data_IF_869189055873
#
_entry.id   IF_869189055873
#
_cell.length_a   1.000
_cell.length_b   1.000
_cell.length_c   1.000
_cell.angle_alpha   90.00
_cell.angle_beta   90.00
_cell.angle_gamma   90.00
#
_symmetry.space_group_name_H-M   'P 1'
#
loop_
_entity.id
_entity.type
_entity.pdbx_description
1 polymer ?
#
# COMPACT_ATOMS: atom_id res chain seq x y z
N UNK A 1 -22.14 -1.17 9.44
CA UNK A 1 -22.48 -0.37 10.44
C UNK A 1 -22.58 1.26 9.68
N UNK A 2 -23.45 2.31 10.73
CA UNK A 2 -23.17 4.14 9.86
C UNK A 2 -21.86 4.29 10.90
N UNK A 3 -21.08 5.27 9.93
CA UNK A 3 -20.54 5.78 11.37
C UNK A 3 -20.69 7.26 11.51
N UNK A 4 -20.52 7.89 12.49
CA UNK A 4 -21.24 9.74 12.68
C UNK A 4 -20.30 10.38 11.77
N UNK A 5 -18.76 10.34 11.35
CA UNK A 5 -18.42 10.95 10.37
C UNK A 5 -18.80 10.37 9.14
N UNK A 6 -18.32 10.97 7.93
CA UNK A 6 -18.45 10.56 6.27
C UNK A 6 -17.44 9.11 6.35
N UNK A 7 -17.69 8.35 5.29
CA UNK A 7 -16.94 7.71 5.10
C UNK A 7 -16.56 7.20 3.70
N UNK A 8 -15.22 7.61 2.96
CA UNK A 8 -14.46 6.82 1.72
C UNK A 8 -14.16 5.82 2.11
N UNK A 9 -14.73 4.84 1.44
CA UNK A 9 -14.01 3.57 1.25
C UNK A 9 -12.99 3.71 -0.07
N UNK A 10 -12.49 3.00 0.22
CA UNK A 10 -11.44 2.09 -1.17
C UNK A 10 -11.03 0.76 -1.20
N UNK A 11 -11.78 -0.08 -1.74
CA UNK A 11 -11.71 -1.49 -1.63
C UNK A 11 -11.00 -1.62 -3.35
N UNK A 12 -10.88 -3.01 -3.40
CA UNK A 12 -9.95 -3.47 -4.34
C UNK A 12 -10.62 -4.80 -5.00
N UNK A 13 -10.27 -5.26 -6.26
CA UNK A 13 -10.78 -6.52 -7.17
C UNK A 13 -9.92 -7.59 -6.63
N UNK A 14 -8.82 -7.10 -6.23
CA UNK A 14 -7.23 -8.27 -5.43
C UNK A 14 -6.62 -7.70 -4.25
N UNK A 15 -5.76 -8.61 -3.63
CA UNK A 15 -4.39 -8.02 -3.34
C UNK A 15 -3.53 -7.30 -3.94
N UNK A 16 -2.94 -6.70 -3.74
CA UNK A 16 -1.82 -5.63 -4.94
C UNK A 16 -2.48 -4.67 -6.24
N UNK A 17 -3.97 -3.88 -5.82
CA UNK A 17 -4.41 -3.50 -6.82
C UNK A 17 -4.13 -2.10 -6.69
N UNK A 18 -3.32 -1.76 -5.86
CA UNK A 18 -2.96 -0.17 -5.29
C UNK A 18 -4.20 0.62 -4.19
N UNK A 19 -5.06 -0.21 -3.95
CA UNK A 19 -5.81 1.05 -3.15
C UNK A 19 -5.06 1.75 -1.67
N UNK A 20 -3.85 1.37 -1.22
CA UNK A 20 -3.58 1.91 -0.02
C UNK A 20 -2.92 3.42 -0.82
N UNK A 21 -2.47 3.25 -2.23
CA UNK A 21 -2.32 4.36 -2.89
C UNK A 21 -3.29 5.20 -3.02
N UNK A 22 -4.31 4.73 -3.85
CA UNK A 22 -5.72 5.26 -4.14
C UNK A 22 -6.12 6.02 -2.76
N UNK A 23 -6.38 5.36 -1.59
CA UNK A 23 -6.74 6.25 -0.25
C UNK A 23 -6.10 6.96 0.30
N UNK A 24 -4.81 7.06 -0.25
CA UNK A 24 -3.75 8.00 -0.21
C UNK A 24 -4.15 9.20 -0.33
N UNK A 25 -4.02 9.38 -1.68
CA UNK A 25 -4.58 9.80 -3.01
C UNK A 25 -6.35 11.04 -2.62
N UNK A 26 -7.09 9.81 -1.86
CA UNK A 26 -8.08 10.40 -1.42
C UNK A 26 -7.84 11.28 -0.12
N UNK A 27 -7.19 10.73 0.22
CA UNK A 27 -6.83 11.64 1.42
C UNK A 27 -6.52 13.39 1.40
N UNK A 28 -4.94 12.64 0.67
CA UNK A 28 -4.71 14.36 -0.12
C UNK A 28 -5.23 14.97 -0.72
N UNK A 29 -6.43 14.69 -1.64
CA UNK A 29 -7.15 15.48 -2.37
C UNK A 29 -8.21 16.45 -1.38
N UNK A 30 -8.57 15.76 -0.39
CA UNK A 30 -9.89 16.23 0.68
C UNK A 30 -9.07 16.88 1.53
N UNK A 31 -7.94 16.82 2.17
CA UNK A 31 -7.33 18.04 2.94
C UNK A 31 -6.81 18.86 2.22
N UNK A 32 -6.58 18.95 1.18
CA UNK A 32 -6.28 20.29 -0.14
C UNK A 32 -7.55 20.97 -0.54
N UNK A 33 -8.22 20.34 -0.71
CA UNK A 33 -9.64 21.12 -1.24
C UNK A 33 -10.56 21.51 -0.24
N UNK A 34 -10.69 20.98 0.85
CA UNK A 34 -11.66 21.11 1.74
C UNK A 34 -11.13 21.81 2.89
N UNK A 35 -9.91 21.68 3.62
CA UNK A 35 -9.49 21.93 4.47
C UNK A 35 -9.41 21.34 6.04
N UNK A 36 -10.24 19.68 5.53
CA UNK A 36 -10.53 19.11 6.60
C UNK A 36 -9.44 17.87 7.00
N UNK A 37 -9.54 17.30 7.92
CA UNK A 37 -8.23 15.97 8.55
C UNK A 37 -9.09 14.91 8.36
N UNK A 38 -8.47 13.78 7.59
CA UNK A 38 -8.57 12.60 7.47
C UNK A 38 -8.12 11.50 8.31
N UNK A 39 -9.34 10.47 9.16
CA UNK A 39 -8.32 9.31 9.55
C UNK A 39 -8.40 8.26 8.78
N UNK A 40 -7.82 7.15 8.60
CA UNK A 40 -7.72 5.99 8.27
C UNK A 40 -8.22 5.14 8.95
N UNK A 41 -9.11 4.01 8.30
CA UNK A 41 -9.68 3.26 9.19
C UNK A 41 -9.02 1.58 7.97
N UNK A 42 -8.66 1.06 8.97
CA UNK A 42 -7.61 -0.49 7.90
C UNK A 42 -8.81 -1.59 8.31
N UNK A 43 -8.90 -2.75 7.22
CA UNK A 43 -9.61 -3.21 7.26
C UNK A 43 -8.77 -4.42 8.51
N UNK A 44 -9.36 -5.25 9.08
CA UNK A 44 -8.38 -6.42 9.96
C UNK A 44 -8.05 -7.20 9.28
N UNK A 45 -6.45 -6.81 9.73
CA UNK A 45 -5.49 -8.00 9.53
C UNK A 45 -5.14 -8.09 10.80
N UNK A 46 -5.41 -8.58 11.85
CA UNK A 46 -4.97 -8.92 13.11
C UNK A 46 -4.31 -10.17 13.32
N UNK A 47 -3.31 -10.00 13.42
CA UNK A 47 -2.54 -11.41 13.98
C UNK A 47 -2.15 -11.47 14.83
N UNK A 48 -2.27 -13.00 16.27
CA UNK A 48 -1.66 -12.71 17.67
C UNK A 48 -2.75 -12.64 18.56
N UNK A 49 -2.60 -11.51 19.46
CA UNK A 49 -3.19 -11.35 20.56
C UNK A 49 -4.82 -11.11 20.10
N UNK A 50 -6.33 -11.43 19.90
CA UNK A 50 -6.71 -10.50 20.12
C UNK A 50 -7.59 -9.60 21.18
N UNK A 51 -7.03 -9.57 21.80
CA UNK A 51 -7.37 -9.16 23.59
C UNK A 51 -6.84 -7.72 23.35
N UNK A 52 -5.94 -7.71 22.85
CA UNK A 52 -4.79 -6.04 22.31
C UNK A 52 -5.01 -5.42 21.26
N UNK A 53 -5.73 -6.31 20.27
CA UNK A 53 -6.12 -5.49 18.74
C UNK A 53 -7.84 -5.37 19.02
N UNK A 54 -8.44 -5.18 19.79
CA UNK A 54 -9.79 -4.58 20.12
C UNK A 54 -10.42 -3.60 19.40
N UNK A 55 -9.10 -2.65 20.00
CA UNK A 55 -9.34 -1.11 19.25
C UNK A 55 -7.35 -0.80 18.71
N UNK A 56 -6.98 -0.57 18.05
CA UNK A 56 -5.60 -0.17 17.55
C UNK A 56 -5.51 1.24 16.58
N UNK A 57 -4.93 2.17 17.92
CA UNK A 57 -4.47 3.15 17.27
C UNK A 57 -2.85 3.27 17.00
N UNK A 58 -2.82 3.78 15.86
CA UNK A 58 -1.43 4.11 15.38
C UNK A 58 -1.19 5.37 14.47
N UNK A 59 -0.38 6.49 15.20
CA UNK A 59 0.09 7.46 14.65
C UNK A 59 1.20 7.83 14.43
N UNK A 60 1.95 7.58 14.94
CA UNK A 60 3.53 7.47 14.67
C UNK A 60 4.77 6.13 14.50
N UNK A 61 5.13 6.38 13.83
CA UNK A 61 6.48 5.58 13.46
C UNK A 61 6.93 5.04 14.85
N UNK A 62 6.92 5.10 16.11
CA UNK A 62 7.05 5.19 17.10
C UNK A 62 5.75 4.35 17.56
N UNK A 63 4.68 4.24 17.16
CA UNK A 63 3.55 3.32 17.92
C UNK A 63 3.73 2.27 16.39
N UNK A 64 3.71 2.48 15.46
CA UNK A 64 4.02 1.64 14.68
C UNK A 64 5.37 0.18 15.04
N UNK A 65 5.89 0.69 15.97
CA UNK A 65 7.17 -0.21 16.51
C UNK A 65 6.42 -1.26 17.36
N UNK A 66 5.41 -0.33 18.57
CA UNK A 66 5.16 -0.39 20.05
C UNK A 66 3.40 -1.23 19.83
N UNK A 67 3.03 -0.98 19.11
CA UNK A 67 1.54 -1.50 18.71
C UNK A 67 1.00 -2.24 18.01
N UNK A 68 1.95 -2.71 17.36
CA UNK A 68 1.28 -3.63 15.96
C UNK A 68 1.71 -4.90 16.48
N UNK A 69 1.50 -6.06 15.86
CA UNK A 69 2.02 -7.16 16.61
C UNK A 69 2.81 -8.32 15.77
N UNK A 70 2.94 -7.70 13.87
CA UNK A 70 3.97 -8.20 13.45
C UNK A 70 4.23 -7.13 12.19
N UNK A 71 5.09 -7.60 10.88
CA UNK A 71 5.96 -6.47 10.23
C UNK A 71 4.40 -6.04 9.22
N UNK A 72 3.75 -7.54 9.17
CA UNK A 72 2.84 -7.22 8.04
C UNK A 72 1.78 -6.00 8.68
N UNK A 73 1.49 -6.00 10.10
CA UNK A 73 0.34 -5.02 10.40
C UNK A 73 1.05 -3.64 9.97
N UNK A 74 2.73 -3.61 10.26
CA UNK A 74 3.73 -2.12 10.53
C UNK A 74 3.25 -1.39 8.80
N UNK A 75 3.46 -2.85 8.00
CA UNK A 75 3.50 -2.75 6.20
C UNK A 75 2.35 -2.19 6.36
N UNK A 76 1.12 -2.10 6.93
CA UNK A 76 -0.59 -2.40 6.14
C UNK A 76 -0.70 -0.18 6.59
N UNK A 77 0.29 -0.05 7.98
CA UNK A 77 -0.14 0.86 8.70
C UNK A 77 0.83 1.96 7.65
N UNK A 78 1.91 1.42 7.38
CA UNK A 78 2.95 2.63 7.77
C UNK A 78 3.33 3.79 6.34
N UNK A 79 2.39 3.23 5.45
CA UNK A 79 2.27 4.34 4.46
C UNK A 79 1.71 5.48 4.95
N UNK A 80 0.40 4.97 5.73
CA UNK A 80 -0.80 6.16 6.17
C UNK A 80 -0.01 7.11 6.87
N UNK A 81 0.60 6.29 8.22
CA UNK A 81 1.32 6.75 9.53
C UNK A 81 2.73 8.01 8.97
N UNK A 82 3.53 7.24 7.56
CA UNK A 82 4.68 8.29 7.48
C UNK A 82 3.98 9.43 6.51
N UNK A 83 2.71 9.54 6.02
CA UNK A 83 2.38 10.76 5.41
C UNK A 83 1.62 11.43 6.19
N UNK A 84 1.65 11.31 7.89
CA UNK A 84 1.00 12.06 8.82
C UNK A 84 -0.29 11.86 9.15
N UNK A 85 -1.15 10.47 8.81
CA UNK A 85 -2.40 10.29 8.91
C UNK A 85 -2.50 9.11 10.18
N UNK A 86 -3.53 9.42 11.08
CA UNK A 86 -3.57 8.10 11.63
C UNK A 86 -4.26 7.41 11.83
N UNK A 87 -3.63 6.28 11.99
CA UNK A 87 -4.72 4.76 11.36
C UNK A 87 -5.20 4.11 12.52
N UNK A 88 -6.26 3.86 12.44
CA UNK A 88 -7.36 3.09 13.11
C UNK A 88 -7.51 1.02 12.29
N UNK A 89 -7.58 0.44 13.41
CA UNK A 89 -7.78 -0.93 12.99
C UNK A 89 -7.86 -1.90 14.21
N UNK A 90 -8.43 -2.91 13.86
CA UNK A 90 -8.30 -4.31 15.43
C UNK A 90 -9.99 -4.99 14.91
N UNK A 91 -10.63 -5.30 15.45
CA UNK A 91 -11.62 -6.38 16.01
C UNK A 91 -13.52 -5.64 15.81
N UNK A 92 -13.14 -4.44 16.91
CA UNK A 92 -14.30 -4.08 17.16
C UNK A 92 -14.78 -2.70 16.23
N UNK A 93 -15.23 -3.05 15.16
CA UNK A 93 -15.37 -1.94 13.68
C UNK A 93 -16.30 -1.01 14.77
N UNK A 94 -17.14 -0.97 15.87
CA UNK A 94 -18.28 -0.01 16.30
C UNK A 94 -17.44 0.82 17.16
N UNK A 95 -16.49 0.48 18.36
CA UNK A 95 -15.60 0.95 19.20
C UNK A 95 -14.76 1.74 18.06
N UNK A 96 -13.95 1.40 17.54
CA UNK A 96 -13.16 1.50 16.23
C UNK A 96 -13.86 2.92 15.27
N UNK A 97 -14.69 3.10 15.08
CA UNK A 97 -15.53 4.20 14.17
C UNK A 97 -16.25 4.90 15.29
N UNK A 98 -16.25 4.44 16.34
CA UNK A 98 -16.44 5.94 17.50
C UNK A 98 -15.09 6.64 18.06
N UNK A 99 -13.53 5.56 17.91
CA UNK A 99 -12.72 6.38 18.73
C UNK A 99 -11.92 6.87 17.09
N UNK A 100 -12.22 6.52 16.16
CA UNK A 100 -11.35 7.49 14.80
C UNK A 100 -12.33 8.48 14.85
N UNK A 101 -14.11 8.59 14.59
CA UNK A 101 -14.51 9.61 14.61
C UNK A 101 -14.19 10.77 15.56
N UNK A 102 -13.38 10.87 16.80
CA UNK A 102 -12.73 11.60 17.47
C UNK A 102 -11.64 12.51 16.91
N UNK A 103 -11.04 12.15 15.93
CA UNK A 103 -9.96 12.83 15.76
C UNK A 103 -9.38 13.50 14.09
N UNK A 104 -11.09 12.98 13.34
CA UNK A 104 -10.88 13.53 11.79
C UNK A 104 -12.76 14.44 11.79
N UNK A 105 -11.82 15.12 10.77
CA UNK A 105 -13.42 15.12 9.57
C UNK A 105 -14.54 14.38 9.18
N UNK A 106 -13.45 13.02 8.59
CA UNK A 106 -13.84 12.20 7.65
C UNK A 106 -13.20 10.66 8.03
N UNK A 107 -13.68 10.18 7.35
CA UNK A 107 -12.90 8.24 7.55
C UNK A 107 -12.44 8.27 6.07
N UNK A 108 -11.68 7.17 5.87
CA UNK A 108 -11.13 6.94 4.69
C UNK A 108 -10.92 5.37 4.97
N UNK A 109 -11.85 4.78 4.52
CA UNK A 109 -11.55 3.34 4.53
C UNK A 109 -10.34 2.36 3.88
N UNK A 110 -9.79 2.25 4.24
CA UNK A 110 -8.37 1.54 3.08
C UNK A 110 -8.74 -0.20 2.98
N UNK A 111 -8.85 -0.55 2.08
CA UNK A 111 -9.37 -1.97 2.24
C UNK A 111 -8.15 -2.85 2.17
N UNK A 112 -8.55 -4.10 3.12
CA UNK A 112 -7.58 -5.11 3.18
C UNK A 112 -7.72 -6.20 1.94
N UNK A 113 -7.09 -7.10 1.16
CA UNK A 113 -6.87 -8.10 0.26
C UNK A 113 -7.89 -7.54 -0.85
N UNK A 114 -8.84 -8.21 -0.89
CA UNK A 114 -10.35 -7.79 -1.71
C UNK A 114 -11.83 -7.37 -1.26
N UNK A 115 -11.65 -7.32 0.27
CA UNK A 115 -12.92 -7.29 1.25
C UNK A 115 -13.60 -6.06 1.00
N UNK A 116 -14.69 -6.57 1.39
CA UNK A 116 -15.99 -5.26 1.73
C UNK A 116 -15.59 -4.41 2.74
N UNK A 117 -16.20 -3.33 2.62
CA UNK A 117 -15.80 -2.76 4.23
C UNK A 117 -17.34 -2.79 5.17
N UNK A 118 -16.51 -2.90 6.45
CA UNK A 118 -17.74 -2.93 7.59
C UNK A 118 -18.13 -1.90 8.01
N UNK A 119 -17.74 -0.93 7.90
CA UNK A 119 -18.35 0.21 8.08
C UNK A 119 -19.03 1.02 6.50
N UNK A 120 -20.56 1.31 6.71
CA UNK A 120 -21.25 1.63 5.79
C UNK A 120 -20.30 3.22 4.99
N UNK A 121 -20.14 3.11 3.53
CA UNK A 121 -19.67 4.16 2.50
C UNK A 121 -20.74 4.80 2.19
N UNK A 122 -20.43 6.26 2.21
CA UNK A 122 -20.96 7.38 1.73
C UNK A 122 -20.42 7.94 0.36
N UNK A 123 -19.29 7.32 0.21
CA UNK A 123 -18.54 6.86 -1.07
C UNK A 123 -18.48 6.00 -1.23
N UNK A 124 -18.11 4.80 -1.85
CA UNK A 124 -18.03 3.87 -2.70
C UNK A 124 -16.71 3.69 -3.87
N UNK A 125 -15.39 3.87 -4.06
CA UNK A 125 -14.47 3.74 -4.39
C UNK A 125 -13.53 2.21 -4.33
N UNK A 126 -13.73 1.82 -5.93
CA UNK A 126 -12.83 0.15 -6.36
C UNK A 126 -11.99 0.41 -7.13
N UNK A 127 -10.78 0.03 -7.27
CA UNK A 127 -9.46 -0.10 -7.64
C UNK A 127 -9.59 -1.77 -8.07
N UNK A 128 -9.73 -1.78 -9.43
CA UNK A 128 -9.15 -2.83 -10.53
C UNK A 128 -8.03 -2.77 -10.81
N UNK A 129 -7.19 -4.01 -10.68
CA UNK A 129 -5.84 -4.25 -11.45
C UNK A 129 -5.72 -4.67 -12.98
N UNK A 130 -5.55 -4.10 -14.16
CA UNK A 130 -5.38 -4.18 -15.48
C UNK A 130 -4.54 -5.20 -15.80
N UNK A 131 -3.53 -5.87 -15.04
CA UNK A 131 -2.34 -6.27 -15.03
C UNK A 131 -2.80 -8.16 -15.09
N UNK A 132 -4.10 -8.32 -14.49
CA UNK A 132 -4.47 -9.12 -14.01
C UNK A 132 -5.87 -9.41 -14.15
N UNK A 133 -6.13 -10.24 -15.55
CA UNK A 133 -7.28 -10.26 -16.37
C UNK A 133 -8.29 -10.54 -15.66
N UNK A 134 -8.08 -11.41 -14.58
CA UNK A 134 -8.93 -12.51 -13.45
C UNK A 134 -9.62 -11.43 -12.81
N UNK A 135 -8.88 -10.33 -12.85
CA UNK A 135 -9.56 -9.59 -11.70
C UNK A 135 -11.27 -8.76 -12.02
N UNK A 136 -11.41 -8.84 -13.49
CA UNK A 136 -12.67 -8.20 -14.11
C UNK A 136 -13.81 -9.23 -13.98
N UNK A 137 -13.76 -10.57 -13.69
CA UNK A 137 -14.29 -11.51 -13.36
C UNK A 137 -14.05 -12.82 -12.70
N UNK A 138 -15.22 -13.08 -11.58
CA UNK A 138 -15.04 -14.16 -10.62
C UNK A 138 -14.44 -14.27 -9.64
N UNK A 139 -13.54 -12.86 -8.96
CA UNK A 139 -12.82 -12.90 -7.81
C UNK A 139 -13.67 -12.34 -7.17
N UNK A 140 -14.09 -13.66 -5.34
CA UNK A 140 -15.11 -12.91 -4.69
C UNK A 140 -13.39 -12.21 -3.58
N UNK A 141 -14.64 -11.41 -2.79
CA UNK A 141 -15.47 -10.62 -2.98
C UNK A 141 -15.56 -9.18 -4.23
N UNK A 142 -13.96 -9.16 -4.81
CA UNK A 142 -13.73 -8.43 -5.61
C UNK A 142 -15.22 -7.74 -6.86
N UNK A 143 -15.28 -8.55 -7.64
CA UNK A 143 -17.20 -8.57 -8.56
C UNK A 143 -17.73 -7.35 -7.38
N UNK A 144 -17.88 -7.97 -5.70
CA UNK A 144 -19.13 -7.22 -5.44
C UNK A 144 -18.78 -5.67 -4.99
N UNK A 145 -17.20 -5.69 -5.01
CA UNK A 145 -16.76 -3.84 -4.97
C UNK A 145 -16.56 -3.07 -6.29
N UNK A 146 -16.57 -4.10 -7.42
CA UNK A 146 -17.39 -3.39 -8.99
C UNK A 146 -18.86 -3.29 -8.94
N UNK A 147 -19.48 -3.85 -8.55
CA UNK A 147 -20.91 -3.81 -8.68
C UNK A 147 -21.81 -2.60 -7.71
N UNK A 148 -21.06 -2.59 -6.66
CA UNK A 148 -21.20 -1.01 -5.12
C UNK A 148 -20.51 0.02 -5.50
N UNK A 149 -19.30 -0.10 -6.28
CA UNK A 149 -18.76 1.43 -6.47
C UNK A 149 -19.47 2.00 -7.26
N UNK A 150 -18.99 3.46 -6.58
CA UNK A 150 -19.72 5.11 -7.28
C UNK A 150 -18.78 5.23 -8.33
N UNK A 151 -16.97 4.81 -8.01
CA UNK A 151 -16.13 5.27 -8.72
C UNK A 151 -15.48 3.94 -8.90
N UNK A 152 -15.18 3.79 -10.17
CA UNK A 152 -13.57 2.64 -10.48
C UNK A 152 -12.78 3.24 -11.21
N UNK A 153 -11.71 2.87 -10.42
CA UNK A 153 -9.86 3.18 -10.52
C UNK A 153 -9.98 1.91 -11.14
N UNK A 154 -9.53 2.42 -13.00
CA UNK A 154 -8.81 0.96 -13.82
C UNK A 154 -7.26 1.96 -13.99
N UNK A 155 -6.36 1.06 -12.62
CA UNK A 155 -5.34 1.17 -12.20
C UNK A 155 -3.90 0.54 -13.15
N UNK A 156 -3.23 0.83 -13.18
CA UNK A 156 -1.75 0.05 -13.69
C UNK A 156 -1.92 0.25 -15.10
N UNK A 157 -2.86 1.29 -15.48
CA UNK A 157 -3.34 1.19 -16.99
C UNK A 157 -2.33 1.94 -18.02
N UNK A 158 -0.71 2.64 -17.56
CA UNK A 158 0.04 3.44 -18.37
C UNK A 158 0.48 2.17 -19.79
N UNK A 159 0.36 1.10 -20.04
CA UNK A 159 0.29 0.28 -20.83
C UNK A 159 -0.57 -0.10 -21.71
N UNK A 160 -1.58 0.26 -21.23
CA UNK A 160 -3.25 -0.17 -22.43
C UNK A 160 -2.90 0.50 -23.64
N UNK A 161 -3.19 -0.36 -24.55
CA UNK A 161 -4.22 0.45 -25.76
C UNK A 161 -4.95 0.76 -25.63
N UNK A 162 -5.83 1.64 -26.62
CA UNK A 162 -7.03 2.65 -26.63
C UNK A 162 -8.31 0.85 -27.24
N UNK A 163 -8.02 0.05 -27.64
CA UNK A 163 -8.69 -0.68 -27.94
C UNK A 163 -8.99 -1.73 -26.51
N UNK A 164 -8.01 -2.23 -25.68
CA UNK A 164 -8.23 -2.82 -24.22
C UNK A 164 -9.10 -1.85 -23.40
N UNK A 165 -8.67 -0.49 -23.58
CA UNK A 165 -9.40 0.25 -22.70
C UNK A 165 -10.83 -0.21 -22.91
N UNK A 166 -10.98 0.20 -24.02
CA UNK A 166 -12.69 0.16 -24.63
C UNK A 166 -13.29 -1.17 -24.21
N UNK A 167 -12.42 -2.36 -24.24
CA UNK A 167 -12.83 -3.45 -24.17
C UNK A 167 -12.98 -3.86 -22.44
N UNK A 168 -12.83 -2.83 -21.33
CA UNK A 168 -12.54 -2.49 -20.34
C UNK A 168 -14.04 -1.77 -19.41
N UNK A 169 -14.38 -1.25 -20.50
CA UNK A 169 -14.99 0.14 -20.02
C UNK A 169 -16.49 -0.55 -20.76
N UNK A 170 -16.63 -1.40 -22.18
CA UNK A 170 -17.48 -2.23 -22.28
C UNK A 170 -18.31 -3.34 -21.22
N UNK A 171 -16.96 -3.75 -20.41
CA UNK A 171 -17.09 -4.36 -19.93
C UNK A 171 -17.75 -4.17 -18.19
N UNK A 172 -17.36 -2.81 -17.82
CA UNK A 172 -17.74 -2.17 -16.76
C UNK A 172 -19.00 -1.75 -16.62
N UNK A 173 -19.27 -1.31 -17.75
CA UNK A 173 -20.74 -0.64 -18.71
C UNK A 173 -21.86 -1.75 -17.61
N UNK A 174 -21.20 -3.36 -18.46
CA UNK A 174 -22.49 -4.48 -17.94
C UNK A 174 -22.46 -4.76 -16.67
N UNK A 175 -21.16 -4.51 -16.08
CA UNK A 175 -21.42 -4.66 -14.47
C UNK A 175 -21.84 -3.88 -14.17
N UNK A 176 -21.79 -2.52 -14.05
CA UNK A 176 -21.99 -1.34 -13.56
C UNK A 176 -22.11 -0.45 -14.16
N UNK A 177 -23.06 -0.08 -14.93
CA UNK A 177 -23.26 0.83 -15.97
C UNK A 177 -23.56 2.49 -14.91
N UNK A 178 -23.65 3.15 -13.61
CA UNK A 178 -23.74 3.80 -12.76
C UNK A 178 -22.16 4.42 -12.42
N UNK A 179 -21.12 3.49 -12.17
CA UNK A 179 -20.01 4.00 -11.78
C UNK A 179 -19.17 5.11 -12.48
N UNK A 180 -18.85 6.28 -12.27
CA UNK A 180 -17.53 6.75 -13.01
C UNK A 180 -16.36 5.33 -13.11
N UNK A 181 -16.04 5.62 -14.37
CA UNK A 181 -14.29 4.95 -14.60
C UNK A 181 -13.42 5.81 -15.08
N UNK A 182 -12.36 5.91 -14.35
CA UNK A 182 -11.25 6.58 -14.43
C UNK A 182 -10.13 5.83 -14.90
N UNK A 183 -9.38 6.21 -15.72
CA UNK A 183 -7.84 5.57 -15.94
C UNK A 183 -6.75 5.88 -15.38
N UNK A 184 -5.69 5.24 -14.19
CA UNK A 184 -4.54 5.87 -13.56
C UNK A 184 -3.73 4.57 -13.51
N UNK A 185 -2.69 4.86 -13.86
CA UNK A 185 -1.12 4.26 -13.93
C UNK A 185 -0.52 4.67 -12.64
N UNK A 186 0.68 3.65 -12.41
CA UNK A 186 1.42 3.74 -11.18
C UNK A 186 2.94 4.02 -11.73
N UNK A 187 3.81 4.70 -10.49
CA UNK A 187 4.69 5.20 -10.59
C UNK A 187 5.65 4.98 -9.73
N UNK A 188 7.09 4.35 -9.54
CA UNK A 188 7.59 4.08 -8.96
C UNK A 188 8.31 5.92 -8.33
N UNK A 189 8.19 6.68 -6.85
CA UNK A 189 8.86 7.49 -6.47
C UNK A 189 10.36 7.37 -5.60
N UNK A 190 10.82 8.52 -4.80
CA UNK A 190 11.98 7.72 -4.31
C UNK A 190 12.07 9.23 -3.55
N UNK A 191 12.25 9.19 -2.01
CA UNK A 191 12.45 10.67 -1.31
C UNK A 191 14.10 11.51 -1.45
N UNK A 192 14.91 10.58 -1.96
CA UNK A 192 16.54 11.03 -2.23
C UNK A 192 16.83 10.68 -3.26
N UNK A 193 16.27 10.74 -4.41
CA UNK A 193 17.15 10.19 -5.56
C UNK A 193 18.43 10.14 -5.95
N UNK A 194 19.50 11.29 -5.22
CA UNK A 194 20.97 11.45 -5.43
C UNK A 194 21.28 10.42 -4.46
N UNK A 195 20.75 9.91 -3.93
CA UNK A 195 21.49 8.69 -2.82
C UNK A 195 21.53 7.38 -3.78
N UNK A 196 20.75 7.08 -5.29
CA UNK A 196 20.90 6.38 -6.22
C UNK A 196 21.66 5.88 -7.17
N UNK A 197 21.85 7.66 -7.82
CA UNK A 197 22.23 7.79 -8.77
C UNK A 197 23.82 7.46 -8.87
N UNK A 198 24.37 6.53 -9.67
CA UNK A 198 26.01 5.93 -9.88
C UNK A 198 26.76 5.22 -9.19
N UNK A 199 25.37 4.94 -7.83
CA UNK A 199 25.97 4.31 -6.85
C UNK A 199 25.75 2.78 -6.44
N UNK A 200 26.25 1.91 -5.86
CA UNK A 200 26.25 0.65 -5.47
C UNK A 200 25.05 0.61 -4.84
N UNK A 201 24.24 -0.28 -4.82
CA UNK A 201 22.69 -0.07 -3.88
C UNK A 201 22.57 -1.67 -3.59
N UNK A 202 22.27 -2.07 -2.04
CA UNK A 202 21.74 -3.10 -1.97
C UNK A 202 19.68 -2.77 -2.05
N UNK A 203 18.90 -3.60 -2.32
CA UNK A 203 17.58 -3.16 -2.59
C UNK A 203 17.22 -4.25 -1.70
N UNK A 204 16.01 -3.57 -1.18
CA UNK A 204 14.83 -4.85 0.23
C UNK A 204 13.93 -4.12 -0.62
N UNK A 205 13.37 -5.76 -0.95
CA UNK A 205 11.46 -5.80 -1.11
C UNK A 205 10.69 -6.12 -0.37
N UNK A 206 9.05 -6.01 -0.29
CA UNK A 206 8.12 -6.33 0.23
C UNK A 206 8.11 -7.93 0.31
N UNK A 207 8.20 -8.79 1.06
CA UNK A 207 8.99 -10.35 1.18
C UNK A 207 7.14 -10.96 0.38
N UNK A 208 6.48 -10.89 0.83
CA UNK A 208 4.96 -11.60 0.17
C UNK A 208 5.05 -11.19 -1.27
N UNK A 209 5.47 -9.87 -1.57
CA UNK A 209 5.50 -9.98 -3.20
C UNK A 209 5.98 -10.53 -3.93
N UNK A 210 7.58 -10.92 -3.10
CA UNK A 210 8.86 -10.92 -3.79
C UNK A 210 8.96 -12.92 -3.55
N UNK A 211 8.43 -13.49 -2.14
CA UNK A 211 8.17 -14.97 -2.31
C UNK A 211 7.54 -15.61 -2.55
N UNK A 212 5.92 -15.41 -1.92
CA UNK A 212 4.38 -16.07 -2.34
C UNK A 212 3.78 -15.51 -3.48
N UNK A 213 4.38 -14.21 -3.70
CA UNK A 213 3.80 -13.20 -5.25
C UNK A 213 4.85 -14.03 -6.12
N UNK A 214 5.46 -14.75 -6.45
CA UNK A 214 6.62 -15.41 -7.63
C UNK A 214 7.56 -14.12 -8.06
N UNK A 215 7.28 -12.99 -7.90
CA UNK A 215 8.19 -11.85 -8.37
C UNK A 215 9.57 -11.89 -7.92
N UNK A 216 10.59 -11.91 -9.12
CA UNK A 216 11.78 -11.92 -8.97
C UNK A 216 12.50 -10.46 -8.40
N UNK A 217 11.22 -9.69 -8.31
CA UNK A 217 11.75 -8.00 -7.96
C UNK A 217 10.18 -7.44 -7.76
N UNK A 218 10.55 -6.22 -6.97
CA UNK A 218 9.70 -5.19 -7.39
C UNK A 218 9.38 -3.58 -6.97
N UNK A 219 9.32 -3.38 -6.30
CA UNK A 219 9.03 -1.32 -6.07
C UNK A 219 10.98 -1.51 -5.84
N UNK A 220 11.45 -1.45 -5.49
CA UNK A 220 12.53 -1.56 -4.78
C UNK A 220 13.87 -1.24 -6.06
N UNK A 221 13.75 -2.49 -6.93
CA UNK A 221 14.50 -2.68 -7.80
C UNK A 221 14.77 -2.00 -8.79
N UNK A 222 13.20 -1.46 -9.30
CA UNK A 222 12.49 -1.10 -10.63
C UNK A 222 12.59 0.70 -10.12
N UNK A 223 12.69 1.48 -8.76
CA UNK A 223 12.96 2.49 -8.61
C UNK A 223 14.88 2.52 -8.49
N UNK A 224 15.76 1.42 -8.43
CA UNK A 224 17.18 1.72 -8.73
C UNK A 224 17.67 1.72 -9.43
N UNK A 225 16.35 1.04 -10.45
CA UNK A 225 17.03 0.88 -12.19
C UNK A 225 16.59 2.60 -12.76
N UNK A 226 15.64 3.16 -12.28
CA UNK A 226 14.93 4.05 -12.64
C UNK A 226 16.25 5.23 -12.57
N UNK A 227 16.45 5.01 -10.96
CA UNK A 227 16.87 6.45 -10.60
C UNK A 227 18.63 6.13 -10.79
N UNK A 228 19.03 5.45 -11.56
CA UNK A 228 20.24 5.16 -12.53
C UNK A 228 21.67 4.57 -11.20
N UNK A 229 20.79 3.59 -10.51
CA UNK A 229 22.57 2.92 -9.83
C UNK A 229 22.72 2.46 -10.87
N UNK A 230 24.52 2.59 -10.21
CA UNK A 230 25.73 1.71 -10.95
C UNK A 230 25.44 0.36 -10.96
N UNK A 231 25.23 -0.30 -9.60
CA UNK A 231 24.97 -1.43 -9.47
C UNK A 231 24.08 -2.16 -8.38
N UNK A 232 23.11 -2.98 -8.31
CA UNK A 232 22.10 -3.29 -7.52
C UNK A 232 22.81 -4.93 -7.43
N UNK A 233 23.73 -4.58 -5.87
CA UNK A 233 24.28 -5.50 -5.27
C UNK A 233 23.48 -7.24 -5.43
N UNK A 234 24.17 -8.17 -5.48
CA UNK A 234 23.48 -9.57 -5.40
C UNK A 234 23.54 -9.55 -3.56
N UNK A 235 23.04 -9.89 -2.77
CA UNK A 235 22.56 -10.37 -1.94
C UNK A 235 22.98 -11.80 -1.57
N UNK A 236 22.96 -12.51 -2.05
CA UNK A 236 23.17 -14.42 -1.88
C UNK A 236 24.23 -14.24 -1.35
N UNK A 237 25.73 -13.73 -1.75
CA UNK A 237 27.18 -14.12 -1.09
C UNK A 237 27.15 -13.56 0.62
N UNK A 238 26.18 -12.69 0.84
CA UNK A 238 26.43 -11.67 2.16
C UNK A 238 25.24 -13.01 3.12
N UNK A 239 23.93 -13.05 2.69
CA UNK A 239 22.66 -13.89 3.17
C UNK A 239 23.11 -14.43 4.31
N UNK A 240 22.78 -14.31 5.71
CA UNK A 240 22.95 -14.60 7.11
C UNK A 240 21.94 -15.70 7.34
N UNK A 241 22.50 -16.28 8.21
CA UNK A 241 21.10 -16.88 9.07
C UNK A 241 19.48 -17.44 7.97
N UNK A 242 18.63 -17.34 8.17
CA UNK A 242 17.51 -17.65 7.69
C UNK A 242 17.53 -16.99 6.31
N UNK A 243 17.82 -16.37 6.01
CA UNK A 243 17.93 -15.43 4.74
C UNK A 243 18.14 -16.45 3.88
N UNK A 244 19.47 -17.07 3.73
CA UNK A 244 20.17 -18.22 3.10
C UNK A 244 19.63 -19.32 2.63
N UNK A 245 18.51 -19.69 3.48
CA UNK A 245 17.62 -21.19 3.61
C UNK A 245 16.53 -20.23 2.38
N UNK A 246 16.49 -19.32 3.06
CA UNK A 246 15.28 -18.42 1.47
C UNK A 246 15.32 -18.01 0.25
N UNK A 247 16.79 -17.61 -0.38
CA UNK A 247 17.06 -17.92 -1.31
C UNK A 247 17.47 -19.38 -1.99
N UNK A 248 17.58 -20.32 -1.37
CA UNK A 248 17.34 -21.79 -1.78
C UNK A 248 15.78 -22.28 -1.57
N UNK A 249 14.99 -21.63 -1.12
CA UNK A 249 13.81 -21.93 -1.11
C UNK A 249 12.86 -21.23 -2.57
N UNK A 250 13.24 -20.32 -2.90
CA UNK A 250 12.91 -19.03 -3.51
C UNK A 250 13.80 -18.79 -4.96
N UNK A 251 14.19 -19.81 -5.53
CA UNK A 251 15.35 -19.62 -6.58
C UNK A 251 15.03 -18.74 -7.44
N UNK A 252 13.59 -17.94 -7.81
CA UNK A 252 13.33 -17.41 -8.77
C UNK A 252 13.44 -15.83 -8.53
N UNK A 253 14.25 -15.43 -6.63
CA UNK A 253 14.35 -14.27 -6.59
C UNK A 253 15.60 -13.38 -7.22
N UNK A 254 15.25 -12.13 -7.21
CA UNK A 254 16.02 -11.78 -8.35
C UNK A 254 17.53 -11.13 -7.41
N UNK A 255 17.92 -10.03 -7.56
CA UNK A 255 19.04 -9.64 -6.70
C UNK A 255 18.37 -8.63 -6.29
N UNK A 256 17.77 -8.85 -5.10
CA UNK A 256 16.65 -7.93 -3.77
C UNK A 256 17.09 -8.86 -2.51
N UNK A 257 16.32 -8.59 -1.28
CA UNK A 257 16.43 -8.72 -0.14
C UNK A 257 15.07 -8.90 0.14
N UNK A 258 14.72 -10.18 0.50
CA UNK A 258 13.01 -9.87 0.95
C UNK A 258 13.13 -9.26 2.56
N UNK A 259 12.08 -8.10 2.64
CA UNK A 259 11.71 -7.49 3.94
C UNK A 259 11.53 -9.00 5.39
N UNK A 260 12.38 -10.28 5.76
CA UNK A 260 11.33 -10.64 6.47
C UNK A 260 12.21 -10.12 7.91
N UNK A 261 11.37 -10.33 8.81
CA UNK A 261 10.78 -9.71 10.27
C UNK A 261 10.04 -10.64 11.09
N UNK A 262 9.58 -11.83 11.05
CA UNK A 262 8.45 -12.18 11.65
C UNK A 262 8.98 -12.83 13.34
N UNK A 263 10.40 -12.98 13.39
CA UNK A 263 11.32 -12.97 14.45
C UNK A 263 12.25 -12.19 15.01
N UNK A 264 12.70 -12.31 16.09
CA UNK A 264 14.05 -11.37 16.30
C UNK A 264 15.05 -11.70 15.65
N UNK A 265 15.14 -13.53 15.54
CA UNK A 265 16.07 -13.77 14.67
C UNK A 265 16.18 -13.66 13.10
N UNK A 266 14.90 -13.43 12.33
CA UNK A 266 14.97 -12.71 11.19
C UNK A 266 15.40 -11.29 10.78
N UNK A 267 15.16 -10.54 11.82
CA UNK A 267 15.60 -8.66 11.76
C UNK A 267 17.02 -8.90 12.03
N UNK A 268 17.33 -9.64 13.10
CA UNK A 268 19.13 -9.29 13.33
C UNK A 268 19.55 -10.49 11.33
N UNK A 269 19.13 -11.43 10.82
CA UNK A 269 19.58 -11.83 9.84
C UNK A 269 19.96 -11.34 8.39
N UNK A 270 18.55 -9.78 8.69
CA UNK A 270 18.09 -9.25 7.86
C UNK A 270 19.37 -8.07 8.05
N UNK A 271 19.43 -7.02 9.24
CA UNK A 271 20.94 -6.71 9.60
C UNK A 271 21.84 -7.05 9.26
N UNK A 272 22.43 -7.87 9.56
CA UNK A 272 23.63 -8.75 9.21
C UNK A 272 24.12 -9.01 8.01
N UNK A 273 23.02 -9.59 6.83
CA UNK A 273 23.22 -9.36 5.33
C UNK A 273 23.30 -7.84 4.70
N UNK A 274 22.51 -6.89 5.56
CA UNK A 274 22.48 -5.60 4.71
C UNK A 274 24.03 -4.98 5.04
N UNK A 275 24.05 -5.03 6.29
CA UNK A 275 25.97 -4.42 6.98
C UNK A 275 26.61 -5.10 5.98
N UNK A 276 26.83 -6.26 5.86
CA UNK A 276 27.61 -6.72 5.48
C UNK A 276 27.88 -6.80 3.74
N UNK A 277 26.75 -6.11 2.71
CA UNK A 277 26.67 -6.21 1.48
C UNK A 277 27.89 -4.55 1.43
N UNK A 278 28.57 -4.69 0.30
CA UNK A 278 29.29 -3.96 -0.03
C UNK A 278 28.74 -2.74 -1.01
N UNK A 279 27.87 -1.89 -0.54
CA UNK A 279 26.60 -1.08 -0.41
C UNK A 279 27.00 0.63 -0.24
N UNK A 280 26.86 1.39 -1.01
CA UNK A 280 27.01 2.27 -0.44
C UNK A 280 25.30 3.66 -0.66
N UNK A 281 24.16 2.65 -0.69
CA UNK A 281 22.94 2.89 -0.30
C UNK A 281 22.35 1.62 0.27
N UNK A 282 20.83 1.77 0.37
CA UNK A 282 19.91 0.94 1.15
C UNK A 282 18.34 1.72 0.50
N UNK A 283 17.83 1.10 -0.75
CA UNK A 283 16.80 1.52 -1.24
C UNK A 283 15.42 0.06 -0.73
N UNK A 284 14.77 0.92 -0.27
CA UNK A 284 13.70 0.26 0.45
C UNK A 284 12.28 -0.05 -0.23
N UNK A 285 11.98 -0.91 -1.09
CA UNK A 285 11.27 -1.04 -1.72
C UNK A 285 9.69 -2.28 -0.97
N UNK A 286 9.73 -1.82 0.60
CA UNK A 286 8.98 -1.88 1.75
C UNK A 286 8.54 -1.02 2.02
N UNK A 287 7.61 -0.66 2.68
CA UNK A 287 6.90 0.53 3.68
C UNK A 287 7.47 0.20 4.79
N UNK A 288 7.68 -0.61 5.55
CA UNK A 288 8.77 -1.07 6.61
C UNK A 288 9.22 0.32 7.03
N UNK A 289 9.44 0.42 8.21
CA UNK A 289 10.72 1.84 9.09
C UNK A 289 12.01 1.26 9.17
N UNK A 290 12.06 -0.06 8.29
CA UNK A 290 13.20 -0.95 8.57
C UNK A 290 14.66 -0.54 8.97
N UNK A 291 14.76 1.23 8.96
CA UNK A 291 15.77 1.78 9.44
C UNK A 291 15.89 1.99 11.15
N UNK A 292 14.46 2.03 11.73
CA UNK A 292 14.27 2.01 12.89
C UNK A 292 13.99 -0.07 13.61
N UNK A 293 13.62 -0.08 12.54
CA UNK A 293 13.42 -1.59 12.97
C UNK A 293 14.78 -2.63 13.68
N UNK A 294 15.83 -2.29 12.39
CA UNK A 294 16.88 -2.62 12.22
C UNK A 294 18.44 -2.06 12.59
N UNK A 295 18.43 -1.14 13.71
CA UNK A 295 19.38 0.04 14.24
C UNK A 295 20.45 0.10 12.92
N UNK A 296 20.16 0.23 11.66
CA UNK A 296 21.14 0.67 11.02
C UNK A 296 22.03 1.79 11.05
N UNK A 297 23.43 1.71 10.45
CA UNK A 297 24.10 2.99 10.63
C UNK A 297 23.56 3.78 10.22
N UNK A 298 23.99 5.11 11.25
CA UNK A 298 23.48 6.26 10.87
C UNK A 298 23.98 6.80 9.39
N UNK A 299 25.67 6.68 8.96
CA UNK A 299 25.93 7.09 7.63
C UNK A 299 26.13 5.74 6.68
N UNK A 300 24.98 5.06 7.26
CA UNK A 300 24.26 4.30 6.02
C UNK A 300 23.00 5.04 5.30
N UNK A 301 23.68 5.41 3.96
CA UNK A 301 22.18 6.11 3.08
C UNK A 301 20.85 5.05 3.17
N UNK A 302 19.72 5.22 3.19
CA UNK A 302 18.49 4.59 3.15
C UNK A 302 17.46 5.18 2.75
N UNK A 303 16.64 4.85 1.04
CA UNK A 303 16.60 5.66 0.76
C UNK A 303 14.69 4.73 0.51
N UNK A 304 13.50 5.11 0.76
CA UNK A 304 12.07 4.91 0.55
C UNK A 304 11.50 5.14 -0.84
N UNK A 305 10.96 3.77 -1.02
CA UNK A 305 10.62 3.59 -2.33
C UNK A 305 9.38 4.03 -1.97
N UNK A 306 8.13 4.52 -2.81
CA UNK A 306 6.59 4.63 -2.95
C UNK A 306 5.98 4.28 -4.06
N UNK A 307 5.07 4.18 -4.27
CA UNK A 307 4.26 4.18 -5.12
C UNK A 307 3.10 5.91 -5.16
N UNK A 308 3.41 6.24 -6.66
CA UNK A 308 2.74 7.39 -6.93
C UNK A 308 1.52 7.14 -7.98
N UNK A 309 0.27 7.26 -7.55
CA UNK A 309 -0.49 7.35 -8.65
C UNK A 309 -0.24 8.66 -9.44
N UNK A 310 -0.97 7.82 -11.13
CA UNK A 310 -0.47 9.35 -12.29
C UNK A 310 -1.80 9.29 -12.73
N UNK A 311 -1.80 10.38 -13.67
CA UNK A 311 -3.66 10.67 -14.30
C UNK A 311 -4.51 10.65 -13.25
N UNK A 312 -4.40 11.62 -12.65
CA UNK A 312 -4.97 11.68 -10.83
C UNK A 312 -6.19 12.55 -11.48
N UNK A 313 -6.40 13.15 -12.57
CA UNK A 313 -7.00 14.84 -12.59
C UNK A 313 -8.67 14.18 -13.12
N UNK A 314 -8.83 12.99 -13.61
CA UNK A 314 -10.15 12.85 -13.83
C UNK A 314 -10.77 12.25 -12.74
N UNK A 315 -9.63 11.28 -11.98
CA UNK A 315 -10.46 11.14 -10.73
C UNK A 315 -10.57 12.15 -9.30
N UNK A 316 -9.89 13.25 -9.73
CA UNK A 316 -10.26 13.88 -8.71
C UNK A 316 -11.44 14.80 -8.83
N UNK A 317 -11.68 15.17 -9.97
CA UNK A 317 -12.74 16.00 -10.77
C UNK A 317 -14.21 14.81 -10.49
N UNK A 318 -14.12 13.80 -10.57
CA UNK A 318 -15.02 12.51 -10.30
C UNK A 318 -15.69 12.50 -9.13
N UNK A 319 -14.73 12.53 -8.39
CA UNK A 319 -14.52 12.58 -6.71
C UNK A 319 -15.31 13.88 -6.36
N UNK A 320 -14.66 14.91 -6.50
CA UNK A 320 -15.26 16.34 -5.92
C UNK A 320 -16.60 16.10 -6.33
N UNK A 321 -16.94 16.18 -7.67
CA UNK A 321 -18.30 16.44 -8.36
C UNK A 321 -19.51 15.42 -7.92
N UNK A 322 -18.90 14.23 -7.32
CA UNK A 322 -19.85 13.11 -6.34
C UNK A 322 -20.36 13.02 -5.16
N UNK A 323 -18.96 13.99 -4.19
CA UNK A 323 -19.16 15.07 -2.97
C UNK A 323 -20.05 15.95 -2.54
N UNK A 324 -20.02 16.61 -3.98
CA UNK A 324 -20.90 17.77 -4.09
C UNK A 324 -22.36 17.57 -3.97
N UNK A 325 -22.90 16.40 -5.53
CA UNK A 325 -23.71 15.88 -5.80
C UNK A 325 -24.95 15.25 -4.33
N UNK A 326 -23.82 14.60 -3.49
CA UNK A 326 -24.44 14.12 -2.32
C UNK A 326 -24.37 14.89 -1.02
N UNK A 327 -23.97 15.93 -0.71
CA UNK A 327 -24.07 17.12 -0.35
C UNK A 327 -23.17 16.53 1.12
N UNK A 328 -22.20 16.13 0.96
CA UNK A 328 -21.10 14.93 2.16
C UNK A 328 -20.98 15.87 3.21
N UNK A 329 -19.94 17.12 2.36
CA UNK A 329 -19.12 18.01 3.28
C UNK A 329 -20.08 19.35 3.91
N UNK A 330 -21.73 19.83 3.26
CA UNK A 330 -22.37 20.88 3.71
C UNK A 330 -21.46 22.04 3.06
#
# INVERSE_FOLDING_TARGET
MRAEKPVIAVCGTSTGAGKSTVAKEVLSILEREFALRGVVVRHPMTYGDFERSVVVRVASVEDLVKRTQSLEEVEEAALHVRNGHVVYYGIDYVKIAVEAAKEGDFLVWDGGNNDVPLLKPDVYITVLDVTREEDLEGTYPGEVNLRLADIIVVNKSEKLSSNDKERILERLEQLNGRAAVVFTGMEVEVDNPSAIRGRRVAVVEDSPTVTHGGRAYAAGYVAALKYGAREIVDPRPYAKGELRELYERYPHLGRVVPSLGYTGEQLQSLRETLVSMPCEAIVLGTPAPLRKLLDLPEDQEVVHVEYRLIGVEEFRENLLKLLEERNIFG
#
